data_IF_717249714419
#
_entry.id   IF_717249714419
#
_cell.length_a   1.000
_cell.length_b   1.000
_cell.length_c   1.000
_cell.angle_alpha   90.00
_cell.angle_beta   90.00
_cell.angle_gamma   90.00
#
_symmetry.space_group_name_H-M   'P 1'
#
loop_
_entity.id
_entity.type
_entity.pdbx_description
1 polymer ?
#
# COMPACT_ATOMS: atom_id res chain seq x y z
N UNK A 1 -16.03 1.59 19.99
CA UNK A 1 -16.17 3.17 19.57
C UNK A 1 -15.05 4.02 19.51
N UNK A 2 -14.94 4.90 18.11
CA UNK A 2 -13.61 5.62 17.70
C UNK A 2 -13.48 6.32 18.60
N UNK A 3 -11.88 6.33 19.13
CA UNK A 3 -11.34 6.85 20.19
C UNK A 3 -10.89 8.66 19.60
N UNK A 4 -11.15 8.76 18.50
CA UNK A 4 -11.17 10.36 18.28
C UNK A 4 -12.50 11.38 18.62
N UNK A 5 -11.91 12.63 18.44
CA UNK A 5 -13.10 13.63 18.65
C UNK A 5 -14.29 14.13 17.63
N UNK A 6 -15.48 14.20 18.30
CA UNK A 6 -16.47 14.34 17.21
C UNK A 6 -15.91 14.89 15.88
N UNK A 7 -15.36 16.25 15.72
CA UNK A 7 -14.50 16.92 14.60
C UNK A 7 -14.17 15.60 13.65
N UNK A 8 -12.91 15.22 14.34
CA UNK A 8 -12.27 13.76 13.57
C UNK A 8 -12.95 12.94 13.06
N UNK A 9 -14.36 12.59 14.13
CA UNK A 9 -15.00 11.50 13.76
C UNK A 9 -15.50 11.77 12.12
N UNK A 10 -16.08 12.76 12.18
CA UNK A 10 -16.77 13.32 11.21
C UNK A 10 -15.66 13.77 9.67
N UNK A 11 -14.63 13.99 10.04
CA UNK A 11 -13.27 14.45 8.81
C UNK A 11 -13.21 12.40 8.34
N UNK A 12 -12.51 11.76 9.28
CA UNK A 12 -12.94 10.13 8.68
C UNK A 12 -14.28 9.85 7.72
N UNK A 13 -15.45 10.23 8.63
CA UNK A 13 -16.33 9.91 7.55
C UNK A 13 -16.30 10.37 6.04
N UNK A 14 -16.14 11.90 6.26
CA UNK A 14 -16.10 12.30 4.70
C UNK A 14 -14.63 11.73 4.33
N UNK A 15 -13.57 11.25 4.86
CA UNK A 15 -12.42 10.73 4.19
C UNK A 15 -12.97 9.08 3.37
N UNK A 16 -13.84 8.65 4.24
CA UNK A 16 -14.36 7.36 3.71
C UNK A 16 -15.14 7.18 3.01
N UNK A 17 -16.00 8.60 2.80
CA UNK A 17 -17.15 8.34 1.98
C UNK A 17 -16.76 8.62 0.29
N UNK A 18 -15.46 9.90 0.53
CA UNK A 18 -14.42 10.22 -0.67
C UNK A 18 -13.80 8.72 -1.38
N UNK A 19 -13.17 8.39 -0.22
CA UNK A 19 -12.32 6.60 -0.87
C UNK A 19 -13.23 5.70 -1.87
N UNK A 20 -14.79 5.95 -0.97
CA UNK A 20 -15.58 5.28 -1.50
C UNK A 20 -15.89 5.16 -3.36
N UNK A 21 -16.07 7.07 -3.22
CA UNK A 21 -16.95 6.86 -4.62
C UNK A 21 -15.56 6.99 -5.72
N UNK A 22 -14.38 7.80 -5.24
CA UNK A 22 -13.41 7.78 -6.13
C UNK A 22 -12.67 6.17 -6.29
N UNK A 23 -13.07 5.15 -5.89
CA UNK A 23 -12.64 3.47 -5.67
C UNK A 23 -13.61 2.62 -6.63
N UNK A 24 -15.03 3.11 -6.48
CA UNK A 24 -16.39 2.67 -6.83
C UNK A 24 -15.90 2.09 -8.30
N UNK A 25 -15.03 2.20 -9.16
CA UNK A 25 -14.94 1.93 -10.59
C UNK A 25 -13.70 0.93 -10.53
N UNK A 26 -12.95 0.94 -9.77
CA UNK A 26 -11.48 0.79 -10.05
C UNK A 26 -11.95 -0.90 -9.93
N UNK A 27 -10.46 -1.39 -10.84
CA UNK A 27 -10.61 -3.05 -10.73
C UNK A 27 -10.13 -3.58 -9.27
N UNK A 28 -10.66 -5.16 -8.70
CA UNK A 28 -10.43 -5.64 -7.73
C UNK A 28 -8.95 -5.94 -7.32
N UNK A 29 -7.28 -5.11 -7.87
CA UNK A 29 -6.04 -5.02 -7.60
C UNK A 29 -6.45 -3.66 -6.79
N UNK A 30 -6.84 -2.75 -6.80
CA UNK A 30 -6.96 -1.46 -6.36
C UNK A 30 -8.06 -1.12 -5.88
N UNK A 31 -9.02 -2.27 -5.06
CA UNK A 31 -10.79 -1.45 -4.78
C UNK A 31 -11.06 -1.13 -3.85
N UNK A 32 -11.71 -0.90 -3.07
CA UNK A 32 -12.23 -0.46 -2.00
C UNK A 32 -11.87 -1.58 -0.32
N UNK A 33 -11.84 -2.82 -0.87
CA UNK A 33 -11.45 -3.21 0.00
C UNK A 33 -9.52 -3.78 0.13
N UNK A 34 -9.02 -3.50 -0.32
CA UNK A 34 -7.76 -3.03 -0.57
C UNK A 34 -7.62 -2.03 0.09
N UNK A 35 -8.19 -0.61 -0.23
CA UNK A 35 -7.91 -0.01 1.17
C UNK A 35 -8.63 -0.23 2.47
N UNK A 36 -9.23 -0.48 2.83
CA UNK A 36 -9.54 -1.52 4.20
C UNK A 36 -8.50 -2.64 4.58
N UNK A 37 -8.48 -3.25 3.67
CA UNK A 37 -6.96 -4.00 4.45
C UNK A 37 -6.09 -3.32 4.87
N UNK A 38 -5.34 -2.44 4.12
CA UNK A 38 -4.64 -1.38 4.28
C UNK A 38 -4.49 -0.64 5.63
N UNK A 39 -5.42 0.17 5.68
CA UNK A 39 -6.56 0.62 6.83
C UNK A 39 -6.29 -0.06 8.34
N UNK A 40 -6.84 -1.43 8.12
CA UNK A 40 -6.54 -1.85 8.96
C UNK A 40 -5.63 -2.35 9.56
N UNK A 41 -4.38 -2.71 8.76
CA UNK A 41 -2.62 -2.97 9.07
C UNK A 41 -2.40 -1.76 9.29
N UNK A 42 -2.62 -0.78 8.81
CA UNK A 42 -1.58 0.27 9.17
C UNK A 42 -2.40 0.84 10.82
N UNK A 43 -3.18 0.83 10.86
CA UNK A 43 -3.83 1.04 12.51
C UNK A 43 -3.14 0.06 13.57
N UNK A 44 -3.46 -1.61 13.05
CA UNK A 44 -2.23 -2.50 13.89
C UNK A 44 -0.75 -2.08 14.08
N UNK A 45 -0.64 -1.97 12.75
CA UNK A 45 0.74 -1.50 13.50
C UNK A 45 1.04 -0.02 14.27
N UNK A 46 0.40 1.28 13.83
CA UNK A 46 0.19 2.32 15.11
C UNK A 46 0.21 1.91 16.24
N UNK A 47 -0.96 1.00 16.86
CA UNK A 47 -1.11 0.61 17.85
C UNK A 47 -0.32 0.23 18.60
N UNK A 48 0.62 -1.17 17.40
CA UNK A 48 2.00 -1.76 18.37
C UNK A 48 2.98 -0.62 18.81
N UNK A 49 3.17 0.40 17.96
CA UNK A 49 3.83 1.44 18.56
C UNK A 49 3.79 2.75 19.61
N UNK A 50 2.80 2.61 19.72
CA UNK A 50 2.47 3.64 20.96
C UNK A 50 2.69 3.17 22.32
N UNK A 51 2.88 2.18 22.83
CA UNK A 51 4.04 1.68 23.98
C UNK A 51 4.99 2.60 24.11
N UNK A 52 5.89 2.58 22.78
CA UNK A 52 7.25 3.25 23.07
C UNK A 52 7.65 4.46 22.45
N UNK A 53 6.66 4.83 21.42
CA UNK A 53 6.66 6.58 20.72
C UNK A 53 5.20 6.85 20.95
N UNK A 54 5.32 8.13 20.43
CA UNK A 54 3.82 8.75 19.69
C UNK A 54 3.98 8.47 19.00
N UNK A 55 2.61 8.02 18.22
CA UNK A 55 1.93 8.04 17.19
C UNK A 55 0.70 8.47 17.06
N UNK A 56 0.50 9.75 15.88
CA UNK A 56 -0.51 10.33 15.91
C UNK A 56 -1.54 9.35 15.13
N UNK A 57 -2.36 8.44 15.75
CA UNK A 57 -3.15 7.08 15.12
C UNK A 57 -4.53 7.75 13.99
N UNK A 58 -4.89 9.10 14.14
CA UNK A 58 -6.06 9.71 13.35
C UNK A 58 -5.17 9.54 11.73
N UNK A 59 -3.80 10.38 12.16
CA UNK A 59 -3.71 10.73 10.75
C UNK A 59 -3.07 9.80 9.80
N UNK A 60 -2.64 8.66 10.81
CA UNK A 60 -2.50 6.93 9.94
C UNK A 60 -3.90 6.59 9.40
N UNK A 61 -4.60 6.38 10.48
CA UNK A 61 -6.24 6.26 9.78
C UNK A 61 -6.46 7.53 8.58
N UNK A 62 -6.40 8.80 8.50
CA UNK A 62 -6.60 9.49 7.37
C UNK A 62 -5.83 9.20 6.07
N UNK A 63 -4.60 8.71 6.47
CA UNK A 63 -3.66 8.68 5.06
C UNK A 63 -4.16 7.14 4.23
N UNK A 64 -4.06 6.49 5.78
CA UNK A 64 -4.11 4.95 5.25
C UNK A 64 -6.06 4.89 4.21
N UNK A 65 -7.06 5.52 4.31
CA UNK A 65 -7.92 6.05 3.50
C UNK A 65 -8.15 6.33 2.24
N UNK A 66 -6.67 7.82 2.13
CA UNK A 66 -6.88 8.39 1.15
C UNK A 66 -5.25 8.30 0.16
N UNK A 67 -4.42 7.06 0.49
CA UNK A 67 -3.33 7.06 0.17
C UNK A 67 -3.73 6.58 -1.30
N UNK A 68 -4.38 5.76 -2.14
CA UNK A 68 -4.99 5.38 -3.44
C UNK A 68 -5.69 6.21 -4.15
N UNK A 69 -6.20 7.01 -3.72
CA UNK A 69 -7.30 7.74 -4.32
C UNK A 69 -6.88 8.68 -5.46
N UNK A 70 -5.64 9.16 -5.55
CA UNK A 70 -4.99 9.65 -6.61
C UNK A 70 -4.09 8.95 -7.59
N UNK A 71 -4.11 7.22 -7.77
CA UNK A 71 -3.44 6.87 -8.55
C UNK A 71 -3.57 7.53 -9.79
N UNK A 72 -2.80 8.07 -10.84
CA UNK A 72 -2.68 8.43 -11.70
C UNK A 72 -2.86 7.32 -13.34
N UNK A 73 -2.68 5.78 -12.78
CA UNK A 73 -3.52 4.73 -13.24
C UNK A 73 -5.20 5.14 -13.31
N UNK A 74 -6.02 5.38 -12.51
CA UNK A 74 -6.83 5.14 -12.40
C UNK A 74 -7.37 6.39 -12.32
N UNK A 75 -6.77 8.06 -12.47
CA UNK A 75 -7.48 9.59 -12.94
C UNK A 75 -8.04 9.45 -14.02
N UNK A 76 -9.44 9.06 -14.36
CA UNK A 76 -10.66 9.86 -15.10
C UNK A 76 -10.20 11.22 -15.22
N UNK A 77 -9.54 11.88 -16.08
CA UNK A 77 -9.32 13.42 -16.07
C UNK A 77 -10.54 13.89 -15.64
N UNK A 78 -11.99 14.06 -15.05
CA UNK A 78 -12.65 14.74 -14.56
C UNK A 78 -13.08 15.16 -13.52
N UNK A 79 -12.88 14.52 -12.40
CA UNK A 79 -13.37 14.46 -10.28
C UNK A 79 -12.37 13.91 -9.84
N UNK A 80 -10.92 13.57 -9.56
CA UNK A 80 -10.18 13.44 -9.11
C UNK A 80 -9.42 14.66 -7.89
N UNK A 81 -9.64 16.12 -8.38
CA UNK A 81 -9.24 17.18 -7.84
C UNK A 81 -9.97 18.20 -6.60
N UNK A 82 -11.05 17.84 -6.75
CA UNK A 82 -11.98 18.63 -5.86
C UNK A 82 -12.33 17.86 -4.68
N UNK A 83 -12.78 16.59 -4.78
CA UNK A 83 -12.74 16.06 -3.25
C UNK A 83 -11.91 16.15 -2.38
N UNK A 84 -10.19 15.86 -2.24
CA UNK A 84 -9.66 16.35 -1.41
C UNK A 84 -9.27 17.70 -1.19
N UNK A 85 -9.30 18.58 -2.15
CA UNK A 85 -9.73 19.68 -2.07
C UNK A 85 -10.40 20.41 -0.65
N UNK A 86 -11.77 19.96 -1.04
CA UNK A 86 -13.09 20.14 0.10
C UNK A 86 -12.11 19.65 1.22
N UNK A 87 -11.90 18.22 1.44
CA UNK A 87 -11.21 17.59 2.43
C UNK A 87 -10.45 18.77 3.62
N UNK A 88 -9.62 19.16 2.72
CA UNK A 88 -8.21 19.61 3.33
C UNK A 88 -9.04 21.37 3.79
N UNK A 89 -9.67 21.70 3.19
CA UNK A 89 -10.29 22.80 3.66
C UNK A 89 -11.07 22.58 5.03
N UNK A 90 -11.53 21.46 5.46
CA UNK A 90 -12.33 21.77 7.12
C UNK A 90 -11.14 20.91 7.82
N UNK A 91 -9.89 20.13 7.41
CA UNK A 91 -8.87 20.21 8.70
C UNK A 91 -8.24 21.20 9.08
N UNK A 92 -7.39 21.52 10.03
CA UNK A 92 -6.26 22.20 10.36
C UNK A 92 -5.03 22.73 9.40
N UNK A 93 -4.48 23.60 9.20
CA UNK A 93 -3.82 23.10 7.85
C UNK A 93 -2.40 22.66 7.62
N UNK A 94 -1.87 22.89 8.91
CA UNK A 94 -0.91 21.82 9.24
C UNK A 94 -0.82 20.25 9.31
N UNK A 95 -2.05 19.74 9.95
CA UNK A 95 -2.71 18.27 9.73
C UNK A 95 -2.96 18.18 8.11
N UNK A 96 -3.41 19.21 7.20
CA UNK A 96 -4.10 18.64 5.68
C UNK A 96 -2.73 18.97 4.87
N UNK A 97 -1.61 19.14 5.19
CA UNK A 97 0.14 19.97 4.67
C UNK A 97 0.73 18.42 4.71
N UNK A 98 0.46 17.78 6.22
CA UNK A 98 1.32 16.58 6.95
C UNK A 98 0.52 15.19 6.16
N UNK A 99 -0.45 15.57 6.21
CA UNK A 99 -1.46 14.36 5.57
C UNK A 99 -0.90 14.03 4.05
N UNK A 100 -0.97 15.41 3.14
CA UNK A 100 -0.86 15.47 1.86
C UNK A 100 0.69 14.58 1.50
N UNK A 101 1.75 15.32 2.55
CA UNK A 101 3.09 14.72 2.37
C UNK A 101 3.18 13.15 2.73
N UNK A 102 2.60 12.55 3.47
CA UNK A 102 2.13 10.81 3.55
C UNK A 102 1.78 10.49 2.80
N UNK A 103 0.39 10.76 2.08
CA UNK A 103 0.23 10.17 0.81
C UNK A 103 1.13 10.17 -0.43
N UNK A 104 1.59 11.20 -0.21
CA UNK A 104 2.54 12.01 -1.45
C UNK A 104 3.89 10.86 -1.54
N UNK A 105 4.51 10.25 -0.57
CA UNK A 105 5.34 9.62 0.32
C UNK A 105 5.35 7.90 0.40
N UNK A 106 3.85 7.16 0.64
CA UNK A 106 3.10 5.93 0.62
C UNK A 106 4.01 5.03 -0.77
N UNK A 107 4.37 5.50 -2.23
CA UNK A 107 3.96 4.54 -2.92
C UNK A 107 5.80 3.88 -2.82
N UNK A 108 6.06 2.91 -3.02
CA UNK A 108 7.23 1.96 -3.15
C UNK A 108 8.02 2.47 -4.02
N UNK A 109 7.84 2.55 -5.33
CA UNK A 109 8.28 2.75 -6.95
C UNK A 109 8.54 4.54 -6.13
N UNK A 110 7.89 5.26 -5.75
CA UNK A 110 8.40 7.01 -5.82
C UNK A 110 8.79 7.39 -4.45
N UNK A 111 9.52 6.03 -3.25
CA UNK A 111 10.60 5.93 -2.31
C UNK A 111 11.62 5.68 -3.28
N UNK A 112 11.58 4.43 -3.68
CA UNK A 112 13.06 4.13 -4.48
C UNK A 112 13.58 4.88 -5.36
N UNK A 113 12.66 5.61 -6.10
CA UNK A 113 13.20 7.27 -6.96
C UNK A 113 13.67 7.88 -6.02
N UNK A 114 13.23 8.47 -5.22
CA UNK A 114 13.18 9.86 -4.29
C UNK A 114 14.68 9.59 -3.62
N UNK A 115 14.91 8.46 -2.83
CA UNK A 115 16.15 7.70 -2.50
C UNK A 115 17.25 8.19 -3.89
N UNK A 116 17.13 7.56 -4.99
CA UNK A 116 18.33 7.43 -6.03
C UNK A 116 18.17 9.20 -6.52
N UNK A 117 17.01 9.85 -6.37
CA UNK A 117 17.24 11.44 -6.77
C UNK A 117 18.09 12.00 -5.73
N UNK A 118 18.25 11.42 -4.49
CA UNK A 118 18.65 12.46 -3.29
C UNK A 118 18.03 13.09 -2.52
N UNK A 119 16.22 13.02 -2.72
CA UNK A 119 15.38 13.82 -2.45
C UNK A 119 14.50 13.51 -1.11
N UNK A 120 14.88 11.82 -0.96
CA UNK A 120 14.53 11.70 0.45
C UNK A 120 15.21 11.96 1.53
N UNK A 121 14.64 12.43 2.55
CA UNK A 121 15.41 13.41 3.67
C UNK A 121 14.87 12.74 5.53
N UNK A 122 15.23 13.54 6.20
CA UNK A 122 15.25 13.21 7.38
C UNK A 122 13.85 13.31 8.18
N UNK A 123 12.69 13.69 7.04
CA UNK A 123 11.46 14.41 7.66
C UNK A 123 11.09 12.72 7.20
N UNK A 124 10.98 12.09 6.09
CA UNK A 124 10.35 10.88 5.62
C UNK A 124 10.81 9.37 6.13
N UNK A 125 12.25 9.70 6.68
CA UNK A 125 13.24 9.07 7.47
C UNK A 125 12.47 8.47 8.95
N UNK A 126 12.18 9.56 9.61
CA UNK A 126 11.75 10.28 10.71
C UNK A 126 9.74 10.09 11.20
N UNK A 127 9.19 9.75 10.08
CA UNK A 127 7.73 10.26 10.33
C UNK A 127 6.99 8.97 10.35
N UNK A 128 6.87 8.38 11.68
CA UNK A 128 6.46 7.22 12.11
C UNK A 128 4.96 6.64 11.32
N UNK A 129 4.45 7.83 11.41
CA UNK A 129 2.94 7.71 10.74
C UNK A 129 3.19 7.41 9.16
N UNK A 130 3.93 8.14 8.19
CA UNK A 130 4.48 7.32 7.08
C UNK A 130 4.30 5.85 7.15
N UNK A 131 5.69 5.56 8.27
CA UNK A 131 5.83 4.44 7.99
C UNK A 131 4.83 3.10 8.24
N UNK A 132 4.47 3.69 9.10
CA UNK A 132 2.39 2.64 9.08
C UNK A 132 2.20 2.32 8.09
N UNK A 133 1.64 3.46 7.12
CA UNK A 133 1.23 3.40 6.32
C UNK A 133 1.69 2.78 5.11
N UNK A 134 2.81 3.11 4.62
CA UNK A 134 3.65 2.30 3.92
C UNK A 134 3.82 1.19 3.73
N UNK A 135 4.20 0.83 5.53
CA UNK A 135 4.61 -1.22 5.04
C UNK A 135 2.88 -1.46 5.88
N UNK A 136 2.17 -0.96 6.00
CA UNK A 136 0.61 -1.74 5.43
C UNK A 136 0.11 -1.91 4.30
N UNK A 137 0.68 -0.32 3.54
CA UNK A 137 0.11 -0.85 1.75
C UNK A 137 1.24 -2.21 0.77
N UNK A 138 2.39 -1.74 1.69
CA UNK A 138 3.38 -2.71 1.19
C UNK A 138 3.21 -4.40 1.10
N UNK A 139 2.73 -4.39 2.69
CA UNK A 139 2.19 -5.65 3.05
C UNK A 139 0.92 -6.41 2.24
N UNK A 140 0.18 -5.43 2.40
CA UNK A 140 -1.10 -5.94 1.29
C UNK A 140 -0.55 -5.89 -0.46
N UNK A 141 0.45 -5.74 -0.83
CA UNK A 141 1.04 -6.45 -1.74
C UNK A 141 1.72 -7.60 -2.31
N UNK A 142 2.26 -8.37 -1.30
CA UNK A 142 2.17 -9.45 -0.62
C UNK A 142 1.84 -10.57 0.26
N UNK A 143 2.11 -11.63 -0.15
CA UNK A 143 1.32 -13.28 0.66
C UNK A 143 0.58 -13.48 -0.06
N UNK A 144 -0.54 -13.86 0.39
CA UNK A 144 -1.82 -14.32 -0.13
C UNK A 144 -2.69 -13.09 -1.14
N UNK A 145 -2.76 -12.47 -0.88
CA UNK A 145 -3.52 -11.35 -1.23
C UNK A 145 -2.95 -10.70 -2.38
N UNK A 146 -1.09 -10.50 -1.94
CA UNK A 146 -0.16 -10.32 -3.08
C UNK A 146 -0.56 -10.60 -4.33
N UNK A 147 -0.31 -12.03 -4.37
CA UNK A 147 -0.51 -13.20 -5.18
C UNK A 147 -2.10 -13.23 -6.53
N UNK A 148 -2.86 -12.87 -5.26
CA UNK A 148 -4.28 -12.63 -5.96
C UNK A 148 -4.15 -11.30 -6.43
N UNK A 149 -4.05 -10.38 -5.81
CA UNK A 149 -3.91 -8.92 -6.98
C UNK A 149 -2.57 -8.64 -7.98
N UNK A 150 -1.54 -9.48 -7.41
CA UNK A 150 -0.66 -9.46 -9.02
C UNK A 150 -1.74 -10.47 -10.28
N UNK A 151 -2.20 -11.12 -9.98
CA UNK A 151 -2.77 -12.09 -11.23
C UNK A 151 -3.50 -11.17 -11.41
N UNK A 152 -4.58 -10.48 -10.70
CA UNK A 152 -5.92 -9.77 -10.70
C UNK A 152 -5.84 -8.74 -12.18
N UNK A 153 -4.03 -7.90 -11.73
CA UNK A 153 -3.31 -6.84 -12.66
C UNK A 153 -3.08 -7.20 -13.76
N UNK A 154 -2.77 -8.61 -14.25
CA UNK A 154 -1.93 -8.80 -14.86
C UNK A 154 -3.31 -9.06 -16.14
N UNK A 155 -4.00 -9.71 -15.32
CA UNK A 155 -4.94 -9.89 -16.15
C UNK A 155 -6.01 -8.61 -16.72
N UNK A 156 -6.04 -7.95 -16.23
CA UNK A 156 -6.26 -6.64 -16.52
C UNK A 156 -5.64 -5.68 -17.56
N UNK A 157 -4.57 -5.97 -17.45
CA UNK A 157 -3.02 -5.20 -18.12
C UNK A 157 -3.00 -6.03 -19.30
N UNK A 158 -3.92 -7.22 -20.18
CA UNK A 158 -3.29 -8.16 -20.87
C UNK A 158 -1.83 -8.69 -20.56
N UNK A 159 -1.12 -8.89 -19.43
CA UNK A 159 -0.31 -9.81 -19.09
C UNK A 159 -0.02 -10.88 -18.91
N UNK A 160 0.80 -11.49 -19.57
CA UNK A 160 0.49 -12.98 -19.61
C UNK A 160 0.67 -13.01 -18.21
N UNK A 161 0.43 -14.25 -17.22
CA UNK A 161 0.77 -14.78 -15.91
C UNK A 161 2.18 -15.23 -15.57
N UNK A 162 2.43 -16.62 -16.93
CA UNK A 162 3.36 -17.13 -16.95
C UNK A 162 3.46 -17.53 -18.33
N UNK A 163 5.00 -17.86 -18.88
CA UNK A 163 5.58 -17.61 -20.05
C UNK A 163 7.45 -17.99 -19.69
N UNK A 164 8.01 -18.96 -20.04
CA UNK A 164 8.91 -19.50 -20.29
C UNK A 164 9.92 -18.22 -20.14
N UNK A 165 10.81 -18.07 -20.06
CA UNK A 165 12.27 -17.47 -20.26
C UNK A 165 11.57 -15.69 -20.35
N UNK A 166 10.60 -15.08 -20.48
CA UNK A 166 9.95 -13.77 -20.18
C UNK A 166 9.84 -13.18 -19.16
N UNK A 167 10.66 -11.84 -19.22
CA UNK A 167 10.87 -11.15 -18.00
C UNK A 167 9.64 -10.33 -17.58
N UNK A 168 8.64 -10.29 -18.40
CA UNK A 168 7.39 -9.72 -18.85
C UNK A 168 5.98 -10.23 -18.26
N UNK A 169 6.41 -10.98 -17.31
CA UNK A 169 5.00 -12.06 -16.70
C UNK A 169 4.65 -11.36 -15.70
N UNK A 170 3.27 -12.07 -15.18
CA UNK A 170 3.43 -11.50 -13.49
C UNK A 170 3.87 -12.62 -12.24
N UNK A 171 4.20 -14.07 -12.97
CA UNK A 171 5.40 -14.94 -11.80
C UNK A 171 7.36 -13.80 -12.16
N UNK A 172 7.42 -13.37 -13.44
CA UNK A 172 8.92 -12.14 -13.30
C UNK A 172 8.38 -11.51 -12.45
N UNK A 173 7.42 -10.84 -12.24
CA UNK A 173 6.84 -9.56 -11.57
C UNK A 173 7.20 -9.42 -9.40
N UNK A 174 6.90 -11.16 -9.47
CA UNK A 174 7.41 -11.32 -7.93
C UNK A 174 9.00 -11.49 -8.07
N UNK A 175 9.63 -11.50 -9.20
CA UNK A 175 11.01 -11.56 -8.34
C UNK A 175 11.78 -10.22 -8.74
N UNK A 176 11.07 -9.50 -10.23
CA UNK A 176 11.38 -8.22 -9.99
C UNK A 176 11.18 -7.17 -8.96
N UNK A 177 10.27 -7.20 -8.21
CA UNK A 177 9.78 -6.36 -6.79
C UNK A 177 9.60 -7.30 -5.74
N UNK A 178 8.13 -8.34 -5.94
CA UNK A 178 7.26 -8.68 -4.51
C UNK A 178 8.44 -9.18 -3.78
N UNK A 179 9.28 -10.42 -4.00
CA UNK A 179 10.24 -10.54 -2.85
C UNK A 179 10.93 -9.47 -2.27
N UNK A 180 11.34 -8.71 -2.84
CA UNK A 180 12.40 -7.18 -2.15
C UNK A 180 10.89 -6.37 -1.49
N UNK A 181 9.71 -6.48 -1.37
CA UNK A 181 9.11 -5.65 -0.32
C UNK A 181 8.99 -6.53 1.13
N UNK A 182 9.67 -7.56 1.43
CA UNK A 182 9.80 -7.44 2.70
C UNK A 182 11.24 -7.28 3.20
N UNK A 183 12.41 -6.97 2.71
CA UNK A 183 13.34 -6.40 3.14
C UNK A 183 12.95 -4.85 3.07
N UNK A 184 12.31 -4.44 2.83
CA UNK A 184 12.21 -2.72 2.66
C UNK A 184 10.96 -2.10 3.74
N UNK A 185 10.49 -3.21 4.67
CA UNK A 185 9.63 -2.76 5.35
C UNK A 185 10.11 -2.08 7.33
N UNK A 186 9.31 -1.07 7.35
CA UNK A 186 9.93 -0.40 8.45
C UNK A 186 9.87 -0.15 10.20
N UNK A 187 8.60 -1.04 10.05
CA UNK A 187 8.09 -0.99 11.70
C UNK A 187 8.51 -2.61 11.65
N UNK A 188 8.39 -2.74 13.19
CA UNK A 188 8.84 -4.18 13.46
C UNK A 188 7.75 -5.39 13.35
N UNK A 189 6.61 -4.36 13.56
CA UNK A 189 5.47 -5.87 13.17
C UNK A 189 5.24 -5.74 11.80
N UNK A 190 5.36 -4.52 11.13
CA UNK A 190 5.62 -4.40 9.10
C UNK A 190 6.11 -6.19 9.16
N UNK A 191 7.78 -5.82 9.34
CA UNK A 191 8.90 -7.00 9.23
C UNK A 191 8.07 -7.91 9.89
N UNK A 192 7.90 -8.21 10.93
CA UNK A 192 7.40 -10.00 11.24
C UNK A 192 6.28 -10.00 10.84
N UNK A 193 5.23 -9.56 9.99
CA UNK A 193 3.89 -9.82 9.08
C UNK A 193 4.65 -10.08 7.48
N UNK A 194 5.56 -9.57 7.50
CA UNK A 194 6.27 -9.36 6.07
C UNK A 194 7.01 -10.59 5.92
N UNK A 195 7.81 -11.16 6.93
CA UNK A 195 8.21 -12.61 6.52
C UNK A 195 7.54 -13.87 6.55
N UNK A 196 6.54 -13.63 7.32
CA UNK A 196 5.26 -14.58 7.18
C UNK A 196 4.77 -14.19 5.51
N UNK A 197 4.31 -13.28 4.92
CA UNK A 197 3.73 -13.49 3.75
C UNK A 197 5.23 -13.62 2.59
N UNK A 198 6.11 -13.18 2.87
CA UNK A 198 7.00 -14.08 2.12
C UNK A 198 7.05 -15.42 2.14
N UNK A 199 7.44 -15.78 3.01
CA UNK A 199 7.27 -17.58 2.71
C UNK A 199 6.24 -17.69 1.90
N UNK A 200 4.94 -17.27 2.46
CA UNK A 200 3.70 -17.72 1.35
C UNK A 200 3.62 -17.43 -0.31
N UNK A 201 4.82 -16.48 -0.29
CA UNK A 201 4.84 -16.35 -1.74
C UNK A 201 6.09 -17.08 -2.36
N UNK A 202 7.15 -17.65 -1.50
CA UNK A 202 8.13 -18.70 -1.81
C UNK A 202 7.60 -20.02 -1.74
N UNK A 203 6.76 -20.36 -1.19
CA UNK A 203 5.81 -21.70 -1.17
C UNK A 203 5.03 -21.62 -2.63
N UNK A 204 4.33 -20.27 -2.71
CA UNK A 204 3.74 -20.37 -3.94
C UNK A 204 4.28 -20.72 -5.58
N UNK A 205 5.86 -19.99 -5.73
CA UNK A 205 6.35 -20.02 -6.45
C UNK A 205 6.90 -21.49 -6.97
N UNK A 206 7.70 -21.83 -5.61
CA UNK A 206 7.79 -23.35 -5.61
C UNK A 206 6.88 -24.53 -6.14
N UNK A 207 5.67 -24.11 -5.77
CA UNK A 207 4.76 -24.72 -6.50
C UNK A 207 4.32 -24.35 -8.08
N UNK A 208 4.63 -23.36 -8.42
CA UNK A 208 4.85 -22.74 -9.83
C UNK A 208 5.26 -23.83 -10.73
N UNK A 209 6.71 -23.72 -10.06
CA UNK A 209 7.66 -24.42 -10.97
C UNK A 209 7.80 -25.62 -11.06
N UNK A 210 6.68 -26.52 -9.57
CA UNK A 210 6.30 -27.89 -9.81
C UNK A 210 5.91 -28.10 -11.32
N UNK A 211 4.42 -27.03 -10.95
CA UNK A 211 3.24 -27.46 -11.85
C UNK A 211 3.84 -26.98 -13.64
N UNK A 212 4.76 -26.34 -13.75
CA UNK A 212 4.88 -26.01 -14.85
C UNK A 212 6.02 -26.76 -15.54
N UNK A 213 6.54 -27.75 -15.05
CA UNK A 213 7.64 -28.60 -15.62
C UNK A 213 8.49 -28.26 -15.13
N UNK A 214 9.43 -27.60 -14.92
CA UNK A 214 11.03 -26.73 -14.13
C UNK A 214 11.67 -27.66 -13.37
N UNK A 215 11.06 -28.50 -12.27
CA UNK A 215 11.28 -29.15 -11.16
C UNK A 215 11.73 -30.34 -11.91
N UNK A 216 12.62 -30.77 -13.45
CA UNK A 216 12.85 -32.09 -13.84
C UNK A 216 14.39 -31.43 -14.35
N UNK A 217 15.15 -30.40 -14.15
CA UNK A 217 16.34 -30.46 -14.98
C UNK A 217 17.59 -29.90 -13.67
N UNK A 218 17.17 -30.13 -12.35
CA UNK A 218 18.44 -30.43 -11.78
C UNK A 218 19.24 -31.38 -11.73
N UNK A 219 20.01 -32.09 -12.51
CA UNK A 219 20.94 -32.89 -12.53
C UNK A 219 22.09 -33.10 -11.48
#
# INVERSE_FOLDING_TARGET
MSSYDPPQQELVRLAQQLMRSEMANNDPSHDVHHVLRVRHTALRIATSILPTKSVDVWMVDMASLLHDINDHKYATSASGVTGMADLYTKMDPDQATTLERIIDNVSWSKEKRRRAEGTWGAWEDNCIELHCVQDADRLDAIGAFGIMRCAAFSAITNRPLYAEGSEDTAIAHFHDKLLDIAGSLKTDLGSKMGVKRHQTMLDFLATVDEESGEASNIK
#
